data_IF_902281488627
#
_entry.id   IF_902281488627
#
_cell.length_a   1.000
_cell.length_b   1.000
_cell.length_c   1.000
_cell.angle_alpha   90.00
_cell.angle_beta   90.00
_cell.angle_gamma   90.00
#
_symmetry.space_group_name_H-M   'P 1'
#
loop_
_entity.id
_entity.type
_entity.pdbx_description
1 polymer ?
#
# COMPACT_ATOMS: atom_id res chain seq x y z
N UNK A 1 -1.54 1.06 20.40
CA UNK A 1 -2.34 1.97 19.44
C UNK A 1 -1.39 1.99 18.23
N UNK A 2 -0.33 3.24 18.09
CA UNK A 2 0.56 3.47 17.21
C UNK A 2 1.47 2.24 16.39
N UNK A 3 1.76 1.28 17.46
CA UNK A 3 2.63 0.33 16.66
C UNK A 3 1.95 -0.33 15.85
N UNK A 4 0.81 -0.82 15.88
CA UNK A 4 -0.46 -1.53 15.64
C UNK A 4 -0.34 -1.43 13.83
N UNK A 5 -0.52 0.09 13.88
CA UNK A 5 -0.82 1.00 12.91
C UNK A 5 -0.29 0.74 11.83
N UNK A 6 1.31 1.17 12.73
CA UNK A 6 2.25 1.25 11.29
C UNK A 6 3.11 -0.01 11.27
N UNK A 7 2.38 -1.09 11.72
CA UNK A 7 2.83 -2.39 11.50
C UNK A 7 1.55 -2.93 10.40
N UNK A 8 0.41 -2.11 10.44
CA UNK A 8 -0.84 -3.01 9.24
C UNK A 8 -0.09 -2.16 8.22
N UNK A 9 -0.03 -1.13 7.83
CA UNK A 9 0.63 -0.12 6.51
C UNK A 9 1.66 -1.22 6.37
N UNK A 10 2.34 -1.35 6.71
CA UNK A 10 3.86 -2.17 6.81
C UNK A 10 3.42 -3.48 6.03
N UNK A 11 2.38 -4.27 6.44
CA UNK A 11 2.00 -5.65 6.13
C UNK A 11 1.14 -6.03 4.82
N UNK A 12 0.19 -4.30 4.42
CA UNK A 12 -0.26 -4.06 3.26
C UNK A 12 0.52 -3.81 2.25
N UNK A 13 1.75 -3.31 2.20
CA UNK A 13 2.38 -2.77 1.88
C UNK A 13 3.30 -4.10 1.15
N UNK A 14 3.79 -4.99 2.18
CA UNK A 14 3.87 -6.55 2.06
C UNK A 14 3.02 -7.09 1.31
N UNK A 15 1.92 -7.58 1.57
CA UNK A 15 1.09 -8.44 0.73
C UNK A 15 0.67 -7.71 -0.51
N UNK A 16 1.06 -6.44 -0.81
CA UNK A 16 0.48 -5.91 -2.28
C UNK A 16 1.82 -6.26 -3.06
N UNK A 17 2.92 -5.92 -2.58
CA UNK A 17 4.51 -6.80 -3.41
C UNK A 17 4.69 -7.95 -3.06
N UNK A 18 3.98 -8.93 -2.48
CA UNK A 18 3.80 -9.99 -2.97
C UNK A 18 2.66 -10.94 -3.47
N UNK A 19 1.58 -9.92 -4.04
CA UNK A 19 0.62 -9.88 -5.30
C UNK A 19 1.22 -9.56 -6.23
N UNK A 20 1.99 -8.43 -6.44
CA UNK A 20 2.73 -7.95 -7.94
C UNK A 20 3.82 -9.15 -8.71
N UNK A 21 4.42 -9.75 -7.35
CA UNK A 21 5.79 -10.76 -7.75
C UNK A 21 4.63 -11.92 -7.95
N UNK A 22 3.72 -12.39 -7.55
CA UNK A 22 3.00 -13.98 -7.71
C UNK A 22 2.06 -13.53 -8.66
N UNK A 23 1.82 -12.55 -9.19
CA UNK A 23 0.93 -11.80 -10.72
C UNK A 23 1.91 -12.11 -11.84
N UNK A 24 2.89 -11.29 -11.26
CA UNK A 24 3.89 -11.54 -12.69
C UNK A 24 4.38 -12.63 -12.82
N UNK A 25 5.38 -13.66 -11.61
CA UNK A 25 5.33 -14.70 -11.73
C UNK A 25 4.21 -16.35 -12.36
N UNK A 26 2.72 -15.65 -11.77
CA UNK A 26 1.87 -16.23 -12.88
C UNK A 26 1.41 -16.04 -13.91
N UNK A 27 2.33 -14.93 -14.42
CA UNK A 27 1.88 -14.70 -15.72
C UNK A 27 0.21 -13.88 -15.83
N UNK A 28 -0.21 -13.31 -14.33
CA UNK A 28 -1.65 -13.07 -14.11
C UNK A 28 -1.75 -10.79 -14.14
N UNK A 29 -1.81 -10.76 -14.87
CA UNK A 29 -1.95 -9.21 -15.28
C UNK A 29 -2.71 -8.59 -14.83
N UNK A 30 -4.12 -9.29 -14.16
CA UNK A 30 -5.18 -8.85 -12.89
C UNK A 30 -4.57 -8.19 -11.92
N UNK A 31 -4.04 -9.86 -11.21
CA UNK A 31 -3.45 -9.70 -9.78
C UNK A 31 -2.02 -8.50 -9.82
N UNK A 32 -1.49 -8.56 -10.52
CA UNK A 32 -0.55 -7.70 -11.05
C UNK A 32 -0.45 -6.34 -11.04
N UNK A 33 -1.88 -5.73 -11.43
CA UNK A 33 -2.46 -4.39 -11.41
C UNK A 33 -2.80 -3.90 -10.01
N UNK A 34 -4.11 -5.12 -9.80
CA UNK A 34 -4.19 -4.76 -8.18
C UNK A 34 -3.75 -4.75 -7.73
N UNK A 35 -2.46 -5.41 -7.24
CA UNK A 35 -1.34 -5.75 -6.15
C UNK A 35 -0.65 -3.67 -6.66
N UNK A 36 -0.73 -3.65 -7.36
CA UNK A 36 -0.56 -2.28 -7.72
C UNK A 36 -0.99 -0.98 -7.46
N UNK A 37 -2.27 -1.22 -8.08
CA UNK A 37 -3.35 0.01 -7.60
C UNK A 37 -3.80 0.34 -6.18
N UNK A 38 -3.42 -0.81 -5.24
CA UNK A 38 -3.37 -1.02 -3.37
C UNK A 38 -2.57 -0.48 -2.75
N UNK A 39 -1.34 -0.30 -3.68
CA UNK A 39 0.20 0.23 -3.50
C UNK A 39 -0.27 1.86 -3.54
N UNK A 40 -0.56 2.19 -4.57
CA UNK A 40 -0.73 3.23 -5.02
C UNK A 40 -1.61 3.94 -4.47
N UNK A 41 -3.21 3.80 -3.58
CA UNK A 41 -3.84 3.83 -3.20
C UNK A 41 -3.21 3.96 -1.50
N UNK A 42 -2.77 3.41 -1.08
CA UNK A 42 -1.99 2.95 0.21
C UNK A 42 -1.08 4.54 0.52
N UNK A 43 0.15 4.55 -0.28
CA UNK A 43 0.48 5.77 -0.81
C UNK A 43 -0.02 7.03 -0.72
N UNK A 44 -0.75 7.52 -1.40
CA UNK A 44 -1.72 8.33 -1.83
C UNK A 44 -2.42 8.35 -0.31
N UNK A 45 -3.09 7.58 0.10
CA UNK A 45 -3.63 8.18 1.32
C UNK A 45 -2.11 8.14 2.67
N UNK A 46 -1.39 7.84 2.68
CA UNK A 46 -0.37 8.29 3.66
C UNK A 46 0.43 9.68 3.20
N UNK A 47 0.21 10.47 1.81
CA UNK A 47 0.43 11.18 1.80
C UNK A 47 -0.52 12.37 1.83
N UNK A 48 -1.62 11.94 2.31
CA UNK A 48 -3.06 12.86 2.49
C UNK A 48 -2.91 13.30 3.64
N UNK A 49 -2.54 11.89 4.24
CA UNK A 49 -2.53 12.18 6.02
C UNK A 49 -1.55 12.85 6.58
N UNK A 50 -0.28 12.57 5.96
CA UNK A 50 1.14 13.50 6.27
C UNK A 50 0.48 15.10 6.01
N UNK A 51 -0.25 15.36 4.55
CA UNK A 51 -0.13 16.60 4.26
C UNK A 51 -1.05 17.20 5.12
N UNK A 52 -2.29 16.92 5.64
CA UNK A 52 -3.25 16.95 6.48
C UNK A 52 -2.72 17.70 7.89
N UNK A 53 -1.84 16.40 8.52
CA UNK A 53 -1.22 16.85 9.68
C UNK A 53 -0.24 18.14 9.78
N UNK A 54 0.56 18.20 8.54
CA UNK A 54 1.09 19.19 8.45
C UNK A 54 0.51 20.59 7.85
N UNK A 55 -0.25 20.88 7.23
CA UNK A 55 -0.98 21.96 7.46
C UNK A 55 -2.23 22.41 8.60
N UNK A 56 -2.40 21.16 9.68
CA UNK A 56 -3.34 21.34 10.31
C UNK A 56 -2.21 22.01 11.70
N UNK A 57 -1.27 22.49 11.62
CA UNK A 57 -0.37 23.54 12.74
C UNK A 57 -0.48 24.76 12.63
#
# INVERSE_FOLDING_TARGET
MAKEEKGQAKKEQMKGKAKEAMGKMAGNERMTAEGKADQMKGDARQAKEKGKDTFKH
#
